data_IF_567069252080
#
_entry.id   IF_567069252080
#
_cell.length_a   1.000
_cell.length_b   1.000
_cell.length_c   1.000
_cell.angle_alpha   90.00
_cell.angle_beta   90.00
_cell.angle_gamma   90.00
#
_symmetry.space_group_name_H-M   'P 1'
#
loop_
_entity.id
_entity.type
_entity.pdbx_description
1 polymer ?
#
# COMPACT_ATOMS: atom_id res chain seq x y z
N UNK A 1 -17.32 -25.78 15.34
CA UNK A 1 -18.26 -24.54 15.28
C UNK A 1 -18.49 -24.19 14.00
N UNK A 2 -20.51 -23.46 14.11
CA UNK A 2 -20.80 -23.64 13.06
C UNK A 2 -20.74 -22.48 12.05
N UNK A 3 -21.30 -22.30 10.50
CA UNK A 3 -20.96 -20.92 10.35
C UNK A 3 -21.47 -19.60 10.82
N UNK A 4 -22.71 -19.97 11.18
CA UNK A 4 -23.71 -18.74 11.94
C UNK A 4 -23.26 -18.74 13.20
N UNK A 5 -22.42 -19.37 13.95
CA UNK A 5 -21.97 -19.33 15.06
C UNK A 5 -20.49 -18.78 14.96
N UNK A 6 -19.61 -18.65 13.99
CA UNK A 6 -18.37 -18.08 14.19
C UNK A 6 -18.49 -16.90 13.71
N UNK A 7 -19.74 -16.68 12.67
CA UNK A 7 -20.29 -15.31 12.05
C UNK A 7 -20.63 -14.39 12.93
N UNK A 8 -21.74 -15.26 13.84
CA UNK A 8 -22.20 -13.88 15.29
C UNK A 8 -21.03 -13.83 15.98
N UNK A 9 -19.97 -14.68 16.46
CA UNK A 9 -18.88 -14.32 17.75
C UNK A 9 -17.91 -13.79 16.85
N UNK A 10 -17.50 -13.92 15.73
CA UNK A 10 -16.92 -12.35 14.94
C UNK A 10 -17.30 -11.11 14.77
N UNK A 11 -18.84 -10.91 14.02
CA UNK A 11 -19.18 -9.88 14.63
C UNK A 11 -19.67 -8.53 15.31
N UNK A 12 -19.55 -9.77 17.09
CA UNK A 12 -19.28 -9.25 18.22
C UNK A 12 -17.83 -8.67 18.58
N UNK A 13 -17.04 -9.18 18.07
CA UNK A 13 -15.63 -8.34 18.04
C UNK A 13 -15.64 -6.96 17.50
N UNK A 14 -14.97 -5.88 18.49
CA UNK A 14 -15.58 -4.61 17.89
C UNK A 14 -13.85 -4.36 17.26
N UNK A 15 -14.33 -4.01 16.11
CA UNK A 15 -13.32 -3.47 15.03
C UNK A 15 -13.50 -4.45 14.18
N UNK A 16 -14.39 -5.81 14.22
CA UNK A 16 -14.11 -6.50 12.92
C UNK A 16 -15.62 -6.00 12.27
N UNK A 17 -15.98 -6.72 10.96
CA UNK A 17 -17.03 -6.16 10.25
C UNK A 17 -17.44 -7.31 9.65
N UNK A 18 -18.37 -7.20 8.73
CA UNK A 18 -19.29 -8.25 8.09
C UNK A 18 -18.15 -8.35 6.43
N UNK A 19 -17.81 -7.74 5.69
CA UNK A 19 -16.50 -8.17 5.33
C UNK A 19 -15.06 -8.48 5.56
N UNK A 20 -14.79 -8.67 6.47
CA UNK A 20 -13.79 -9.32 6.88
C UNK A 20 -13.90 -10.89 7.67
N UNK A 21 -15.36 -10.99 7.57
CA UNK A 21 -15.81 -12.10 8.22
C UNK A 21 -16.01 -12.59 7.07
N UNK A 22 -16.86 -12.54 5.68
CA UNK A 22 -17.05 -13.12 4.80
C UNK A 22 -15.70 -13.39 4.06
N UNK A 23 -14.26 -12.51 3.68
CA UNK A 23 -13.60 -12.86 3.32
C UNK A 23 -12.40 -13.99 3.97
N UNK A 24 -12.42 -13.95 5.27
CA UNK A 24 -12.03 -15.03 6.33
C UNK A 24 -13.13 -16.57 5.84
N UNK A 25 -14.37 -17.11 5.75
CA UNK A 25 -14.98 -17.48 5.47
C UNK A 25 -14.45 -18.55 4.33
N UNK A 26 -14.76 -17.18 2.93
CA UNK A 26 -13.87 -17.65 1.65
C UNK A 26 -12.45 -17.83 1.90
N UNK A 27 -11.76 -17.30 1.93
CA UNK A 27 -10.31 -17.55 1.68
C UNK A 27 -9.55 -18.83 2.89
N UNK A 28 -10.41 -18.61 4.21
CA UNK A 28 -9.67 -19.87 4.54
C UNK A 28 -10.44 -21.36 4.82
N UNK A 29 -11.77 -21.21 4.82
CA UNK A 29 -12.75 -22.33 5.17
C UNK A 29 -13.39 -22.31 4.03
N UNK A 30 -12.84 -21.89 2.12
CA UNK A 30 -13.69 -22.74 1.48
C UNK A 30 -15.41 -22.06 1.13
N UNK A 31 -15.58 -21.25 1.75
CA UNK A 31 -17.37 -21.09 2.42
C UNK A 31 -18.02 -19.80 1.38
N UNK A 32 -18.57 -19.90 0.42
CA UNK A 32 -19.06 -19.25 -0.37
C UNK A 32 -20.04 -18.23 0.40
N UNK A 33 -20.48 -16.74 0.04
CA UNK A 33 -21.44 -16.11 0.41
C UNK A 33 -22.72 -16.33 0.52
N UNK A 34 -22.70 -17.70 -0.26
CA UNK A 34 -24.56 -18.41 -0.90
C UNK A 34 -24.70 -19.35 0.55
N UNK A 35 -23.00 -20.48 0.65
CA UNK A 35 -23.22 -21.42 1.87
C UNK A 35 -23.49 -20.16 2.98
N UNK A 36 -23.08 -19.29 3.46
CA UNK A 36 -23.16 -18.70 4.69
C UNK A 36 -24.94 -18.28 4.42
N UNK A 37 -25.58 -18.37 3.91
CA UNK A 37 -27.34 -18.15 3.51
C UNK A 37 -27.78 -19.38 4.03
N UNK A 38 -27.35 -20.39 2.97
CA UNK A 38 -28.00 -21.81 2.52
C UNK A 38 -27.66 -22.35 3.73
N UNK A 39 -26.03 -22.83 4.19
CA UNK A 39 -25.70 -24.26 4.84
C UNK A 39 -24.99 -23.50 6.41
N UNK A 40 -25.88 -22.19 6.54
CA UNK A 40 -24.60 -21.78 8.10
C UNK A 40 -25.20 -22.26 9.15
N UNK A 41 -25.72 -23.58 9.28
CA UNK A 41 -25.31 -25.16 10.62
C UNK A 41 -24.52 -26.05 9.57
N UNK A 42 -23.69 -25.62 8.24
CA UNK A 42 -21.92 -26.57 8.10
C UNK A 42 -21.14 -26.07 9.61
N UNK A 43 -20.44 -27.36 9.95
CA UNK A 43 -19.31 -27.27 11.07
C UNK A 43 -18.49 -26.28 10.06
N UNK A 44 -17.25 -25.19 10.92
CA UNK A 44 -16.14 -25.11 10.06
C UNK A 44 -14.87 -26.24 11.08
N UNK A 45 -13.40 -25.93 10.55
CA UNK A 45 -12.61 -26.80 11.35
C UNK A 45 -12.13 -26.15 12.39
N UNK A 46 -11.10 -26.83 13.32
CA UNK A 46 -10.74 -26.09 14.69
C UNK A 46 -10.20 -24.99 14.48
N UNK A 47 -9.63 -24.47 13.12
CA UNK A 47 -8.77 -23.11 13.06
C UNK A 47 -9.78 -22.48 13.20
N UNK A 48 -11.26 -21.87 12.91
CA UNK A 48 -12.23 -21.35 13.38
C UNK A 48 -12.11 -20.72 15.01
N UNK A 49 -11.58 -21.71 16.00
CA UNK A 49 -11.68 -21.11 17.46
C UNK A 49 -10.07 -20.16 17.70
N UNK A 50 -9.35 -20.70 16.77
CA UNK A 50 -7.79 -19.89 17.00
C UNK A 50 -7.91 -18.62 16.08
N UNK A 51 -8.78 -18.38 14.72
CA UNK A 51 -9.34 -16.85 14.09
C UNK A 51 -10.08 -16.12 15.15
N UNK A 52 -11.09 -16.64 15.80
CA UNK A 52 -11.40 -16.11 16.84
C UNK A 52 -10.82 -15.29 18.14
N UNK A 53 -9.65 -16.02 18.70
CA UNK A 53 -8.64 -15.48 19.37
C UNK A 53 -8.18 -14.50 18.68
N UNK A 54 -7.40 -14.66 17.21
CA UNK A 54 -6.50 -13.99 16.66
C UNK A 54 -7.35 -12.20 16.41
N UNK A 55 -8.66 -12.33 16.38
CA UNK A 55 -9.70 -11.33 15.92
C UNK A 55 -9.81 -10.29 16.96
N UNK A 56 -9.94 -11.25 18.36
CA UNK A 56 -10.24 -10.36 19.38
C UNK A 56 -9.08 -10.04 19.97
N UNK A 57 -7.52 -10.06 19.46
CA UNK A 57 -6.22 -9.50 20.02
C UNK A 57 -6.35 -8.45 18.70
N UNK A 58 -7.09 -8.20 18.17
CA UNK A 58 -7.33 -6.65 16.89
C UNK A 58 -6.23 -7.21 15.62
N UNK A 59 -6.19 -8.31 15.51
CA UNK A 59 -5.31 -8.74 14.63
C UNK A 59 -6.06 -8.33 12.93
N UNK A 60 -5.29 -7.89 12.66
CA UNK A 60 -6.35 -7.44 10.55
C UNK A 60 -6.24 -8.65 10.13
N UNK A 61 -7.71 -8.68 9.77
CA UNK A 61 -8.46 -9.55 8.56
C UNK A 61 -7.65 -9.96 7.55
N UNK A 62 -6.73 -8.92 7.04
CA UNK A 62 -6.00 -9.40 6.02
C UNK A 62 -4.64 -10.11 6.18
N UNK A 63 -3.66 -9.58 7.45
CA UNK A 63 -2.86 -10.77 7.94
C UNK A 63 -3.18 -12.47 8.28
N UNK A 64 -4.66 -12.34 8.95
CA UNK A 64 -5.04 -13.56 9.03
C UNK A 64 -5.09 -14.48 8.03
N UNK A 65 -6.06 -14.07 6.83
CA UNK A 65 -5.82 -14.45 5.39
C UNK A 65 -4.79 -14.46 5.12
N UNK A 66 -3.29 -13.73 5.05
CA UNK A 66 -2.26 -13.55 4.63
C UNK A 66 -2.05 -13.22 3.34
N UNK A 67 -3.25 -12.13 2.64
CA UNK A 67 -2.99 -11.82 1.60
C UNK A 67 -4.94 -11.07 1.32
N UNK A 68 -4.49 -10.02 0.25
CA UNK A 68 -5.34 -9.23 -0.53
C UNK A 68 -5.30 -9.19 -1.62
N UNK A 69 -6.73 -8.48 -2.55
CA UNK A 69 -6.92 -8.18 -3.34
C UNK A 69 -6.69 -7.08 -4.20
N UNK A 70 -5.43 -6.52 -5.09
CA UNK A 70 -5.15 -5.27 -5.18
C UNK A 70 -4.85 -5.16 -6.96
N UNK A 71 -5.58 -4.14 -7.54
CA UNK A 71 -5.27 -4.39 -8.83
C UNK A 71 -5.69 -5.31 -10.22
N UNK A 72 -6.33 -6.52 -9.06
CA UNK A 72 -6.30 -7.61 -10.17
C UNK A 72 -5.38 -8.29 -9.89
N UNK A 73 -4.52 -8.10 -8.93
CA UNK A 73 -3.72 -9.58 -8.06
C UNK A 73 -3.85 -9.80 -7.15
N UNK A 74 -2.99 -10.84 -6.42
CA UNK A 74 -3.40 -11.69 -4.80
C UNK A 74 -1.94 -10.92 -4.88
N UNK A 75 -2.10 -10.28 -3.72
CA UNK A 75 -1.16 -9.49 -2.72
C UNK A 75 -1.00 -10.22 -1.27
N UNK A 76 0.66 -10.96 -1.08
CA UNK A 76 0.69 -11.50 -0.08
C UNK A 76 0.91 -10.18 1.27
N UNK A 77 0.45 -10.39 2.30
CA UNK A 77 0.74 -9.60 3.67
C UNK A 77 1.05 -10.08 4.62
N UNK A 78 1.50 -9.40 5.69
CA UNK A 78 1.92 -10.10 7.32
C UNK A 78 2.29 -8.78 7.68
N UNK A 79 3.01 -8.65 8.99
CA UNK A 79 3.29 -7.70 10.03
C UNK A 79 4.55 -6.59 9.64
N UNK A 80 5.47 -7.51 8.39
CA UNK A 80 6.50 -6.64 7.77
C UNK A 80 5.80 -5.20 6.91
N UNK A 81 5.02 -5.55 6.49
CA UNK A 81 4.07 -4.62 5.39
C UNK A 81 3.10 -3.99 6.03
N UNK A 82 3.09 -2.96 5.48
CA UNK A 82 1.82 -1.95 5.24
C UNK A 82 0.88 -2.88 5.12
N UNK A 83 -0.64 -3.07 5.12
CA UNK A 83 -2.17 -3.75 4.41
C UNK A 83 -1.94 -2.67 3.09
N UNK A 84 -2.27 -3.00 1.71
CA UNK A 84 -2.55 -1.98 0.90
C UNK A 84 -3.81 -1.18 1.06
N UNK A 85 -4.02 -0.32 1.02
CA UNK A 85 -5.00 0.88 1.06
C UNK A 85 -6.38 0.70 -0.40
N UNK A 86 -7.37 1.05 -0.34
CA UNK A 86 -8.05 1.30 -1.32
C UNK A 86 -7.82 2.90 -2.38
N UNK A 87 -7.49 3.27 -1.42
CA UNK A 87 -6.85 5.27 -1.94
C UNK A 87 -5.33 4.61 -2.81
N UNK A 88 -4.98 3.60 -1.88
CA UNK A 88 -3.56 3.15 -2.84
C UNK A 88 -3.58 2.76 -4.06
N UNK A 89 -4.94 1.35 -4.13
CA UNK A 89 -5.23 1.23 -5.50
C UNK A 89 -6.01 2.14 -6.70
N UNK A 90 -6.62 3.12 -5.74
CA UNK A 90 -7.23 4.20 -6.60
C UNK A 90 -6.39 4.54 -7.49
N UNK A 91 -5.45 5.68 -6.56
CA UNK A 91 -3.80 6.21 -7.79
C UNK A 91 -3.34 4.98 -8.49
N UNK A 92 -3.34 4.02 -7.86
CA UNK A 92 -2.40 3.07 -9.12
C UNK A 92 -3.28 2.52 -10.48
N UNK A 93 -4.96 2.71 -10.48
CA UNK A 93 -5.47 2.67 -11.50
C UNK A 93 -5.82 3.72 -12.03
N UNK A 94 -5.63 4.85 -11.42
CA UNK A 94 -5.63 6.09 -12.38
C UNK A 94 -4.21 6.70 -12.80
N UNK A 95 -3.40 5.99 -12.42
CA UNK A 95 -2.08 6.34 -13.51
C UNK A 95 -1.97 5.63 -14.69
N UNK A 96 -2.21 4.15 -14.40
CA UNK A 96 -1.98 3.16 -15.05
C UNK A 96 -3.34 3.75 -16.54
N UNK A 97 -4.56 4.21 -16.10
CA UNK A 97 -5.21 4.90 -17.64
C UNK A 97 -4.79 5.97 -17.80
N UNK A 98 -4.16 6.77 -17.48
CA UNK A 98 -3.51 8.17 -17.63
C UNK A 98 -2.30 8.58 -18.13
N UNK A 99 -1.56 7.70 -17.93
CA UNK A 99 0.04 7.37 -18.26
C UNK A 99 0.25 6.02 -19.05
N UNK A 100 1.02 6.46 -19.73
CA UNK A 100 1.79 4.93 -20.90
C UNK A 100 3.17 4.76 -20.40
N UNK A 101 2.86 4.11 -18.66
CA UNK A 101 4.77 3.48 -18.68
C UNK A 101 5.61 2.44 -19.80
N UNK A 102 4.82 2.79 -20.88
CA UNK A 102 5.89 1.55 -21.71
C UNK A 102 7.23 2.10 -22.15
N UNK A 103 8.30 1.12 -21.66
CA UNK A 103 9.92 1.96 -21.98
C UNK A 103 10.16 2.77 -21.31
N UNK A 104 9.24 3.21 -19.92
CA UNK A 104 9.98 3.82 -19.00
C UNK A 104 9.94 3.09 -17.83
N UNK A 105 10.94 3.74 -17.20
CA UNK A 105 11.74 4.07 -15.88
C UNK A 105 11.21 4.28 -14.71
N UNK A 106 10.56 3.70 -13.79
CA UNK A 106 9.91 3.71 -12.69
C UNK A 106 10.68 3.70 -11.60
N UNK A 107 10.48 4.26 -10.26
CA UNK A 107 10.33 3.74 -9.37
C UNK A 107 9.08 3.85 -8.38
N UNK A 108 8.98 2.54 -7.56
CA UNK A 108 8.07 2.49 -6.37
C UNK A 108 9.15 2.23 -5.45
N UNK A 109 9.03 3.82 -4.53
CA UNK A 109 9.49 4.12 -3.47
C UNK A 109 8.79 3.93 -2.07
N UNK A 110 9.80 4.00 -1.14
CA UNK A 110 8.48 2.75 0.31
C UNK A 110 7.67 2.38 -0.01
N UNK A 111 8.07 1.01 -1.11
CA UNK A 111 7.24 0.05 -1.34
C UNK A 111 6.19 -1.10 -0.69
N UNK A 112 6.76 -0.68 0.51
CA UNK A 112 5.62 -1.88 1.00
C UNK A 112 5.58 -3.55 0.59
N UNK A 113 4.42 -4.04 0.31
CA UNK A 113 4.51 -5.40 -0.26
C UNK A 113 4.43 -5.27 -1.62
N UNK A 114 5.11 -3.95 -2.18
CA UNK A 114 5.19 -3.94 -3.90
C UNK A 114 4.42 -3.65 -4.82
N UNK A 115 2.92 -3.44 -3.93
CA UNK A 115 1.44 -3.80 -4.48
C UNK A 115 1.66 -1.94 -6.01
N UNK A 116 1.92 -1.02 -5.72
CA UNK A 116 2.05 -0.32 -6.44
C UNK A 116 3.04 -0.35 -7.57
N UNK A 117 4.04 -0.74 -7.48
CA UNK A 117 5.42 -1.41 -8.97
C UNK A 117 5.13 -2.33 -8.92
N UNK A 118 4.20 -3.76 -8.79
CA UNK A 118 4.37 -5.02 -9.05
C UNK A 118 2.68 -4.50 -10.38
N UNK A 119 1.74 -3.76 -10.28
CA UNK A 119 1.22 -3.61 -10.76
C UNK A 119 1.29 -2.93 -12.17
N UNK A 120 1.67 -1.79 -12.00
CA UNK A 120 2.63 -0.84 -13.16
C UNK A 120 3.57 -2.05 -14.09
N UNK A 121 4.53 -2.78 -13.44
CA UNK A 121 4.70 -3.11 -13.97
C UNK A 121 4.33 -5.21 -14.56
N UNK A 122 2.90 -5.10 -14.29
CA UNK A 122 2.02 -6.53 -14.82
C UNK A 122 1.73 -5.69 -15.67
N UNK A 123 1.17 -4.54 -16.05
CA UNK A 123 0.46 -3.66 -16.69
C UNK A 123 0.99 -3.30 -18.14
N UNK A 124 2.16 -2.84 -17.81
CA UNK A 124 3.13 -2.60 -19.09
C UNK A 124 4.12 -3.10 -18.62
N UNK A 125 4.76 -4.84 -19.81
CA UNK A 125 5.65 -5.18 -19.74
C UNK A 125 7.01 -5.12 -19.87
N UNK A 126 7.39 -3.90 -21.19
CA UNK A 126 8.09 -2.96 -21.54
C UNK A 126 8.72 -1.99 -20.44
N UNK A 127 7.98 -1.63 -20.07
CA UNK A 127 8.58 -0.64 -18.38
C UNK A 127 9.76 -1.29 -17.35
N UNK A 128 10.88 -0.93 -16.92
CA UNK A 128 11.54 -1.24 -16.01
C UNK A 128 11.10 -0.83 -14.79
N UNK A 129 10.51 -1.54 -13.72
CA UNK A 129 10.46 -1.14 -12.59
C UNK A 129 11.37 -1.70 -11.05
N UNK A 130 11.71 -0.40 -10.42
CA UNK A 130 12.42 -0.56 -9.36
C UNK A 130 11.66 -0.31 -8.16
N UNK A 131 12.01 -0.90 -7.02
CA UNK A 131 10.85 -1.17 -6.08
C UNK A 131 12.35 -0.76 -4.92
N UNK A 132 11.45 0.23 -4.17
CA UNK A 132 12.83 0.65 -2.88
C UNK A 132 11.95 0.65 -2.05
N UNK A 133 12.26 -0.32 -0.40
CA UNK A 133 12.05 0.10 0.78
C UNK A 133 13.14 -0.06 1.50
N UNK A 134 13.29 0.38 3.22
CA UNK A 134 14.07 0.57 3.88
C UNK A 134 14.30 -0.47 4.91
N UNK A 135 13.24 -1.19 4.68
CA UNK A 135 12.71 -3.07 5.29
C UNK A 135 13.40 -3.63 4.42
N UNK A 136 14.14 -4.68 4.86
CA UNK A 136 14.30 -6.12 4.04
C UNK A 136 13.55 -7.14 4.07
N UNK A 137 12.64 -7.11 5.37
CA UNK A 137 11.66 -7.57 5.43
C UNK A 137 10.44 -7.31 4.71
N UNK A 138 10.24 -6.27 4.21
CA UNK A 138 9.22 -5.80 3.15
C UNK A 138 9.98 -6.25 1.68
N UNK A 139 10.55 -5.74 1.52
CA UNK A 139 11.52 -6.65 -0.03
C UNK A 139 11.34 -8.06 -0.05
N UNK A 140 11.73 -8.65 1.07
CA UNK A 140 11.48 -10.07 0.92
C UNK A 140 10.07 -10.34 0.52
N UNK A 141 8.82 -10.00 1.03
CA UNK A 141 7.38 -9.60 1.14
C UNK A 141 7.27 -9.17 -0.83
N UNK A 142 7.91 -8.22 -1.20
CA UNK A 142 7.57 -7.96 -2.56
C UNK A 142 7.91 -8.82 -3.41
N UNK A 143 9.46 -9.49 -3.06
CA UNK A 143 10.30 -10.36 -4.17
C UNK A 143 8.62 -11.84 -4.06
N UNK A 144 8.65 -12.05 -3.11
CA UNK A 144 7.40 -12.89 -3.06
C UNK A 144 5.73 -12.55 -3.95
N UNK A 145 5.55 -11.83 -3.31
CA UNK A 145 4.35 -10.71 -4.61
C UNK A 145 4.87 -10.60 -6.04
N UNK A 146 5.89 -10.17 -6.01
CA UNK A 146 6.92 -10.68 -8.11
C UNK A 146 6.38 -11.86 -8.25
N UNK A 147 6.89 -12.63 -7.53
CA UNK A 147 6.93 -14.33 -7.82
C UNK A 147 5.36 -14.95 -8.57
N UNK A 148 4.48 -14.79 -6.94
CA UNK A 148 3.04 -15.29 -7.63
C UNK A 148 2.70 -14.83 -8.57
N UNK A 149 2.85 -13.46 -9.08
CA UNK A 149 2.19 -12.47 -10.15
C UNK A 149 2.32 -12.60 -11.10
N UNK A 150 3.75 -13.08 -11.37
CA UNK A 150 4.39 -13.91 -12.97
C UNK A 150 5.33 -12.43 -13.40
N UNK A 151 5.57 -11.40 -12.47
CA UNK A 151 6.31 -10.09 -13.15
C UNK A 151 7.86 -10.47 -13.36
N UNK A 152 8.44 -10.38 -14.67
CA UNK A 152 9.48 -10.50 -15.12
C UNK A 152 10.20 -9.12 -14.78
N UNK A 153 10.06 -7.82 -14.98
CA UNK A 153 10.62 -6.63 -15.17
C UNK A 153 10.20 -5.50 -14.15
N UNK A 154 10.58 -5.84 -12.84
CA UNK A 154 10.42 -5.02 -11.53
C UNK A 154 12.13 -5.72 -11.14
N UNK A 155 12.80 -4.93 -10.09
CA UNK A 155 13.93 -5.58 -9.84
C UNK A 155 13.87 -4.65 -8.15
N UNK A 156 14.78 -4.91 -6.95
CA UNK A 156 14.41 -4.79 -5.90
C UNK A 156 15.72 -3.85 -4.90
N UNK A 157 15.60 -3.00 -4.24
CA UNK A 157 17.04 -1.80 -3.55
C UNK A 157 16.30 -1.45 -2.10
N UNK A 158 17.63 -2.36 -1.54
CA UNK A 158 17.11 -1.43 -0.19
C UNK A 158 18.00 -0.50 0.33
N UNK A 159 16.90 0.68 0.77
CA UNK A 159 17.47 1.92 0.91
C UNK A 159 16.55 2.62 1.68
N UNK A 160 17.35 3.66 2.50
CA UNK A 160 16.72 4.83 3.50
C UNK A 160 16.36 5.69 2.64
N UNK A 161 15.00 5.97 1.97
CA UNK A 161 14.70 6.73 0.91
C UNK A 161 15.47 6.73 -0.22
N UNK A 162 16.00 7.79 -0.57
CA UNK A 162 16.63 7.60 -2.00
C UNK A 162 18.39 7.31 -1.96
N UNK A 163 18.57 7.11 -0.67
CA UNK A 163 20.30 7.16 -0.24
C UNK A 163 21.28 5.93 -1.46
N UNK A 164 20.28 4.92 -1.31
CA UNK A 164 20.83 3.99 -2.23
C UNK A 164 20.54 4.06 -4.17
N UNK A 165 19.65 5.23 -3.55
CA UNK A 165 19.81 5.13 -5.65
C UNK A 165 20.17 5.79 -6.43
N UNK A 166 20.94 5.09 -7.39
CA UNK A 166 21.94 5.73 -8.34
C UNK A 166 21.26 6.43 -10.00
N UNK A 167 20.18 5.30 -9.95
CA UNK A 167 19.30 5.71 -11.12
C UNK A 167 18.71 6.96 -11.38
N UNK A 168 18.35 7.40 -12.90
CA UNK A 168 17.24 8.54 -12.96
C UNK A 168 16.31 8.20 -13.44
N UNK A 169 14.66 8.42 -12.91
CA UNK A 169 13.45 7.86 -13.42
C UNK A 169 13.07 8.31 -14.00
N UNK A 170 11.73 7.90 -14.90
CA UNK A 170 10.62 8.91 -16.08
C UNK A 170 9.87 8.93 -14.51
N UNK A 171 9.42 8.19 -13.51
CA UNK A 171 8.53 8.52 -13.09
C UNK A 171 8.68 7.84 -11.36
N UNK A 172 8.39 8.30 -10.25
CA UNK A 172 8.49 8.07 -9.12
C UNK A 172 7.26 7.99 -8.06
N UNK A 173 7.11 7.04 -7.88
CA UNK A 173 5.67 6.93 -7.14
C UNK A 173 5.70 5.92 -5.74
N UNK A 174 5.23 6.99 -4.67
CA UNK A 174 5.05 7.11 -3.47
C UNK A 174 4.26 6.97 -2.69
N UNK A 175 3.87 5.68 -1.46
CA UNK A 175 3.12 6.14 -0.54
C UNK A 175 4.03 6.15 1.00
N UNK A 176 4.59 7.12 1.02
CA UNK A 176 5.83 7.06 2.17
C UNK A 176 4.73 7.40 3.63
N UNK A 177 5.83 6.98 4.67
CA UNK A 177 5.26 7.40 5.84
C UNK A 177 4.76 8.63 6.06
N UNK A 178 3.06 8.74 7.08
CA UNK A 178 2.92 10.39 7.11
C UNK A 178 2.29 10.16 8.37
N UNK A 179 2.47 9.59 9.20
CA UNK A 179 1.38 9.64 10.20
C UNK A 179 2.84 10.65 10.89
N UNK A 180 2.07 11.32 12.01
CA UNK A 180 2.58 12.08 13.35
C UNK A 180 3.25 11.29 14.56
N UNK A 181 4.53 11.01 14.54
CA UNK A 181 4.34 10.74 16.06
C UNK A 181 3.93 10.81 16.93
N UNK A 182 3.76 9.65 18.00
CA UNK A 182 2.94 9.40 19.17
C UNK A 182 1.04 9.44 18.43
N UNK A 183 0.59 9.42 17.39
CA UNK A 183 -0.28 9.43 16.78
C UNK A 183 -0.78 7.38 17.67
N UNK A 184 -2.14 7.66 17.79
CA UNK A 184 -2.47 6.39 18.51
C UNK A 184 -3.11 6.05 16.84
N UNK A 185 -2.38 4.67 16.63
CA UNK A 185 -2.96 3.84 15.90
C UNK A 185 -4.12 2.94 15.87
N UNK A 186 -4.73 2.69 14.80
CA UNK A 186 -6.14 1.53 15.24
C UNK A 186 -5.41 0.00 15.66
N UNK A 187 -4.35 0.21 14.78
CA UNK A 187 -3.82 -1.09 15.53
C UNK A 187 -2.20 -1.14 15.42
N UNK A 188 -1.88 -2.12 16.41
CA UNK A 188 -0.37 -2.92 16.44
C UNK A 188 0.56 -3.37 15.47
N UNK A 189 -0.56 -4.07 15.09
CA UNK A 189 0.37 -5.07 14.11
C UNK A 189 0.42 -4.58 12.71
N UNK A 190 0.51 -3.37 11.96
CA UNK A 190 1.03 -2.53 11.27
C UNK A 190 2.60 -1.99 11.51
N UNK A 191 3.61 -2.30 10.79
CA UNK A 191 5.08 -1.55 11.09
C UNK A 191 5.28 0.16 11.08
N UNK A 192 5.84 0.40 12.36
CA UNK A 192 6.14 1.36 12.71
C UNK A 192 6.78 2.36 11.57
N UNK A 193 7.63 1.54 11.20
CA UNK A 193 8.33 2.60 9.88
C UNK A 193 7.18 2.33 8.60
N UNK A 194 6.20 1.85 8.19
CA UNK A 194 5.19 2.24 7.35
C UNK A 194 4.40 3.46 7.98
N UNK A 195 4.50 3.75 9.27
CA UNK A 195 3.25 4.69 9.34
C UNK A 195 4.11 6.11 9.62
N UNK A 196 5.15 5.84 11.29
CA UNK A 196 5.37 7.50 11.12
C UNK A 196 6.40 8.00 10.48
N UNK A 197 6.10 9.72 10.77
CA UNK A 197 7.34 10.50 9.75
C UNK A 197 7.23 11.58 10.65
N UNK A 198 8.06 11.38 11.44
CA UNK A 198 8.74 12.73 12.47
C UNK A 198 7.17 13.43 13.27
N UNK A 199 7.61 14.55 13.71
CA UNK A 199 6.35 15.31 14.46
C UNK A 199 5.43 15.50 14.24
N UNK A 200 5.43 15.92 12.32
CA UNK A 200 4.26 16.16 12.07
C UNK A 200 3.80 15.83 11.04
N UNK A 201 4.49 14.28 10.48
CA UNK A 201 4.17 13.65 9.87
C UNK A 201 4.79 14.08 8.38
N UNK A 202 5.61 14.73 8.29
CA UNK A 202 6.21 15.50 7.20
C UNK A 202 7.71 15.10 6.58
N UNK A 203 8.07 14.46 7.83
CA UNK A 203 9.90 13.99 7.09
C UNK A 203 10.06 13.39 6.39
N UNK A 204 9.75 12.24 5.85
CA UNK A 204 9.40 11.41 4.24
C UNK A 204 9.61 12.42 3.42
N UNK A 205 8.17 13.28 2.90
CA UNK A 205 8.46 14.31 1.79
C UNK A 205 9.49 15.13 2.10
N UNK A 206 10.05 15.33 3.06
CA UNK A 206 11.13 16.46 3.19
C UNK A 206 12.86 15.96 2.96
N UNK A 207 12.58 14.55 2.90
CA UNK A 207 13.90 13.63 2.87
C UNK A 207 14.05 13.22 1.29
N UNK A 208 12.07 13.05 0.37
CA UNK A 208 12.43 12.61 -0.55
C UNK A 208 12.55 13.86 -1.93
N UNK A 209 11.72 14.66 -1.40
CA UNK A 209 11.48 15.97 -2.09
C UNK A 209 13.23 16.96 -2.15
N UNK A 210 13.90 16.87 -1.17
CA UNK A 210 15.28 17.40 -1.41
C UNK A 210 16.10 16.74 -2.25
N UNK A 211 15.97 15.74 -2.89
CA UNK A 211 16.76 14.66 -3.08
C UNK A 211 16.59 13.96 -5.00
N UNK A 212 14.68 14.82 -5.31
CA UNK A 212 14.84 14.26 -6.28
C UNK A 212 15.03 15.15 -7.47
N UNK A 213 16.31 16.03 -7.42
CA UNK A 213 16.98 16.29 -8.17
C UNK A 213 18.01 15.95 -9.04
N UNK A 214 18.43 14.83 -8.51
CA UNK A 214 19.59 13.92 -8.51
C UNK A 214 19.09 12.61 -8.89
N UNK A 215 17.37 12.47 -8.96
CA UNK A 215 16.94 10.79 -9.40
C UNK A 215 15.96 11.19 -10.43
N UNK A 216 15.51 11.96 -10.20
CA UNK A 216 14.07 12.47 -11.31
C UNK A 216 14.59 12.90 -13.11
N UNK A 217 14.77 12.64 -14.01
CA UNK A 217 15.10 12.94 -15.45
C UNK A 217 14.26 14.14 -15.70
N UNK A 218 14.65 15.20 -16.46
CA UNK A 218 14.47 16.39 -16.46
C UNK A 218 12.60 16.69 -16.54
N UNK A 219 11.95 15.60 -17.29
CA UNK A 219 10.69 15.66 -17.46
C UNK A 219 10.43 14.63 -16.98
N UNK A 220 10.43 14.00 -15.97
CA UNK A 220 10.13 12.88 -15.17
C UNK A 220 9.20 13.67 -14.04
N UNK A 221 8.26 12.62 -13.53
CA UNK A 221 6.97 13.39 -12.35
C UNK A 221 7.05 12.34 -11.70
N UNK A 222 6.48 12.73 -10.32
CA UNK A 222 5.84 12.05 -8.99
C UNK A 222 4.92 12.49 -8.28
N UNK A 223 5.01 10.94 -8.22
CA UNK A 223 3.21 10.66 -7.83
C UNK A 223 3.16 10.53 -6.06
N UNK A 224 2.85 10.92 -5.13
CA UNK A 224 2.37 10.83 -4.35
C UNK A 224 0.92 10.42 -3.55
N UNK A 225 1.20 9.33 -2.89
CA UNK A 225 -0.33 9.33 -1.49
C UNK A 225 0.31 10.19 -0.22
N UNK A 226 -0.87 11.24 -0.11
CA UNK A 226 -0.61 12.10 0.81
C UNK A 226 -1.79 12.34 1.75
N UNK A 227 -1.49 12.58 3.73
CA UNK A 227 -2.89 12.90 4.35
C UNK A 227 -3.51 13.93 3.78
N UNK A 228 -4.88 13.87 3.87
CA UNK A 228 -5.70 14.82 3.86
C UNK A 228 -5.49 15.60 5.41
N UNK A 229 -5.57 17.02 4.63
CA UNK A 229 -5.31 18.04 5.55
C UNK A 229 -4.16 18.74 5.87
N UNK A 230 -3.07 18.00 4.86
CA UNK A 230 -1.62 18.40 4.47
C UNK A 230 -1.44 19.03 3.93
N UNK A 231 -2.59 19.23 2.62
CA UNK A 231 -1.86 19.89 1.64
C UNK A 231 -1.03 21.15 1.63
N UNK A 232 -1.13 21.99 1.78
CA UNK A 232 -1.02 23.99 1.99
C UNK A 232 0.57 23.20 2.81
N UNK A 233 0.75 22.45 3.80
CA UNK A 233 2.27 22.25 4.47
C UNK A 233 3.06 21.78 3.40
N UNK A 234 2.39 20.37 2.97
CA UNK A 234 3.24 20.22 1.52
C UNK A 234 3.66 20.60 0.51
N UNK A 235 2.44 21.82 -0.16
CA UNK A 235 2.62 22.47 -1.08
C UNK A 235 3.96 23.42 -0.64
N UNK A 236 4.16 24.07 0.21
CA UNK A 236 5.15 24.90 1.11
C UNK A 236 6.63 24.16 1.22
N UNK A 237 6.64 22.82 1.18
CA UNK A 237 7.88 22.44 0.88
C UNK A 237 8.38 22.22 -0.37
N UNK A 238 7.63 21.78 -1.11
CA UNK A 238 7.80 21.73 -2.62
C UNK A 238 7.97 23.48 -3.27
N UNK A 239 7.39 24.46 -2.59
CA UNK A 239 7.95 25.55 -2.97
C UNK A 239 9.21 26.15 -2.37
N UNK A 240 9.82 25.82 -1.47
CA UNK A 240 10.87 26.04 -1.19
C UNK A 240 11.74 25.52 -1.57
N UNK A 241 11.90 24.50 -2.33
CA UNK A 241 12.96 23.54 -3.26
C UNK A 241 12.91 24.31 -4.42
N UNK A 242 11.72 24.91 -4.94
CA UNK A 242 11.55 25.92 -6.31
C UNK A 242 11.88 25.09 -7.63
N UNK A 243 12.01 24.16 -7.40
CA UNK A 243 11.91 23.46 -8.91
C UNK A 243 11.35 22.98 -9.15
N UNK A 244 9.98 21.99 -8.49
CA UNK A 244 8.66 21.52 -8.78
C UNK A 244 7.65 22.35 -8.54
N UNK A 245 6.43 22.26 -9.18
CA UNK A 245 5.36 22.43 -9.16
C UNK A 245 4.54 21.44 -8.42
N UNK A 246 3.95 21.60 -7.32
CA UNK A 246 2.99 20.73 -6.70
C UNK A 246 1.71 21.04 -7.71
N UNK A 247 0.75 19.81 -7.58
CA UNK A 247 -0.58 19.56 -8.01
C UNK A 247 -1.37 18.44 -6.91
N UNK A 248 -2.66 19.33 -6.29
CA UNK A 248 -3.31 19.08 -5.46
C UNK A 248 -4.37 17.66 -6.40
N UNK A 249 -4.48 16.55 -6.07
CA UNK A 249 -5.54 15.71 -6.37
C UNK A 249 -6.54 14.97 -5.40
N UNK A 250 -7.81 14.59 -5.64
CA UNK A 250 -8.72 14.47 -4.05
C UNK A 250 -8.85 12.55 -5.13
N UNK A 251 -9.30 11.98 -3.70
CA UNK A 251 -9.40 10.43 -3.53
C UNK A 251 -11.29 10.53 -4.50
N UNK A 252 -11.84 9.30 -4.74
CA UNK A 252 -13.20 9.49 -4.84
C UNK A 252 -14.56 9.47 -3.56
N UNK A 253 -13.73 9.92 -2.63
CA UNK A 253 -14.31 10.57 -1.27
C UNK A 253 -13.96 11.92 -0.80
N UNK A 254 -13.66 12.34 -2.17
CA UNK A 254 -13.12 14.12 -2.19
C UNK A 254 -12.27 14.87 -0.94
N UNK A 255 -11.52 13.75 -0.88
CA UNK A 255 -9.99 14.29 0.30
C UNK A 255 -8.90 14.24 -0.57
N UNK A 256 -8.40 15.36 -0.05
CA UNK A 256 -6.92 15.87 -0.42
C UNK A 256 -6.25 13.90 -0.28
N UNK A 257 -5.88 13.66 -1.77
CA UNK A 257 -5.27 12.51 -1.31
C UNK A 257 -3.57 11.87 -1.80
N UNK A 258 -3.89 13.04 -2.87
CA UNK A 258 -2.30 12.55 -3.94
C UNK A 258 -1.61 14.00 -4.57
N UNK A 259 -0.67 14.13 -4.55
CA UNK A 259 0.16 15.08 -4.64
C UNK A 259 0.90 14.97 -6.33
N UNK A 260 0.68 15.20 -6.79
CA UNK A 260 1.71 15.53 -8.36
C UNK A 260 2.90 16.44 -8.64
N UNK A 261 4.07 15.60 -8.90
CA UNK A 261 5.06 16.70 -9.14
C UNK A 261 5.41 17.03 -10.54
N UNK A 262 5.75 17.95 -10.74
CA UNK A 262 6.23 18.22 -12.19
C UNK A 262 6.92 19.27 -12.42
N UNK A 263 8.34 19.53 -12.86
CA UNK A 263 9.50 20.67 -13.28
C UNK A 263 9.12 21.88 -13.61
N UNK A 264 9.45 22.76 -12.87
CA UNK A 264 8.96 24.26 -13.54
C UNK A 264 9.44 24.72 -14.59
N UNK A 265 9.22 25.04 -15.96
CA UNK A 265 9.33 25.00 -17.58
C UNK A 265 10.20 26.40 -16.99
#
# INVERSE_FOLDING_TARGET
MTIKEFQRRALNIQGVYLPDVLDILKEIFNVSSVDVIIDGDKELDSRSIEILDRLNKKEPSAYIIGHIQFAGMTIKVNPNVLIPRMETEELVLNLCETIDFSNKKILDLCCGSGCIGLSIAKRFPSSTVILSDISKEAINVAEENKRINDINNATFVVSDFLESIKDKFDYIISNPPYIPEGTKTETSYEPALALFSGMDGLDSYRKIINKLPFVLKEKGEVFFEIEDGKEDNLLSIVDRQGIYKGIIKKDLANKARFMYLKRKN
#
